data_IF_884732927582
#
_entry.id   IF_884732927582
#
_cell.length_a   1.000
_cell.length_b   1.000
_cell.length_c   1.000
_cell.angle_alpha   90.00
_cell.angle_beta   90.00
_cell.angle_gamma   90.00
#
_symmetry.space_group_name_H-M   'P 1'
#
loop_
_entity.id
_entity.type
_entity.pdbx_description
1 polymer ?
#
# COMPACT_ATOMS: atom_id res chain seq x y z
N UNK A 1 -48.63 29.38 38.53
CA UNK A 1 -46.97 29.61 37.89
C UNK A 1 -46.50 28.18 37.24
N UNK A 2 -46.94 27.13 37.19
CA UNK A 2 -46.46 25.42 36.94
C UNK A 2 -45.67 24.70 35.64
N UNK A 3 -46.34 24.97 34.30
CA UNK A 3 -45.98 24.66 33.35
C UNK A 3 -44.17 25.26 33.04
N UNK A 4 -43.23 25.79 33.76
CA UNK A 4 -42.29 25.79 33.82
C UNK A 4 -40.85 25.16 34.50
N UNK A 5 -41.25 24.07 35.17
CA UNK A 5 -40.68 23.07 35.85
C UNK A 5 -40.84 21.53 34.97
N UNK A 6 -41.95 21.22 34.40
CA UNK A 6 -42.20 20.24 34.29
C UNK A 6 -41.33 19.84 32.16
N UNK A 7 -41.89 21.75 31.62
CA UNK A 7 -41.13 21.68 30.44
C UNK A 7 -39.04 21.81 30.31
N UNK A 8 -38.83 22.08 31.74
CA UNK A 8 -37.36 21.84 31.50
C UNK A 8 -36.65 20.71 31.93
N UNK A 9 -37.72 19.59 32.78
CA UNK A 9 -37.68 17.74 33.17
C UNK A 9 -37.72 17.15 32.25
N UNK A 10 -38.68 17.54 31.12
CA UNK A 10 -38.86 17.17 29.67
C UNK A 10 -37.72 16.90 28.67
N UNK A 11 -37.24 18.31 29.19
CA UNK A 11 -36.21 18.90 27.84
C UNK A 11 -34.60 18.28 28.24
N UNK A 12 -34.70 18.01 29.76
CA UNK A 12 -33.63 17.22 29.75
C UNK A 12 -33.77 15.98 30.04
N UNK A 13 -34.98 14.93 29.94
CA UNK A 13 -34.99 14.19 29.46
C UNK A 13 -34.93 13.31 28.50
N UNK A 14 -35.32 14.41 27.15
CA UNK A 14 -34.86 14.16 26.07
C UNK A 14 -33.57 14.16 25.61
N UNK A 15 -32.74 15.39 26.12
CA UNK A 15 -31.41 15.19 25.87
C UNK A 15 -30.79 14.14 26.51
N UNK A 16 -30.98 13.65 27.34
CA UNK A 16 -30.57 12.28 28.20
C UNK A 16 -31.02 11.01 27.34
N UNK A 17 -32.12 11.01 26.78
CA UNK A 17 -32.52 9.67 26.17
C UNK A 17 -31.89 9.85 24.26
N UNK A 18 -31.27 11.47 23.79
CA UNK A 18 -31.21 11.25 22.45
C UNK A 18 -29.44 10.99 22.65
N UNK A 19 -28.82 11.31 23.80
CA UNK A 19 -27.46 11.08 24.33
C UNK A 19 -27.56 9.78 24.11
N UNK A 20 -28.12 8.87 24.81
CA UNK A 20 -28.10 7.32 24.97
C UNK A 20 -28.38 6.75 23.60
N UNK A 21 -29.27 7.43 22.73
CA UNK A 21 -30.17 6.42 21.25
C UNK A 21 -29.73 7.14 20.28
N UNK A 22 -28.79 8.22 20.22
CA UNK A 22 -28.35 8.59 19.40
C UNK A 22 -27.43 7.40 18.08
N UNK A 23 -26.50 6.65 19.29
CA UNK A 23 -25.98 5.94 18.21
C UNK A 23 -26.62 4.79 17.54
N UNK A 24 -27.62 4.28 18.55
CA UNK A 24 -28.79 3.35 18.13
C UNK A 24 -29.10 3.45 16.94
N UNK A 25 -29.83 4.71 17.13
CA UNK A 25 -31.21 5.28 16.11
C UNK A 25 -30.69 5.80 14.80
N UNK A 26 -29.29 6.40 15.08
CA UNK A 26 -28.60 7.04 13.89
C UNK A 26 -27.54 6.87 13.33
N UNK A 27 -26.43 6.80 14.50
CA UNK A 27 -24.74 6.07 14.33
C UNK A 27 -24.84 4.56 13.17
N UNK A 28 -25.92 4.09 13.68
CA UNK A 28 -25.95 2.53 13.39
C UNK A 28 -26.86 2.04 12.25
N UNK A 29 -27.84 3.20 12.21
CA UNK A 29 -28.29 2.96 10.49
C UNK A 29 -27.49 3.62 9.47
N UNK A 30 -26.81 4.42 9.84
CA UNK A 30 -26.36 4.73 8.79
C UNK A 30 -25.01 4.22 8.38
N UNK A 31 -24.61 3.38 9.33
CA UNK A 31 -22.91 2.45 9.23
C UNK A 31 -23.86 1.19 8.58
N UNK A 32 -24.79 0.99 8.45
CA UNK A 32 -25.86 -0.44 8.25
C UNK A 32 -25.85 -0.02 6.38
N UNK A 33 -26.01 0.81 6.49
CA UNK A 33 -26.68 1.89 4.92
C UNK A 33 -25.31 1.71 4.25
N UNK A 34 -24.17 2.52 5.03
CA UNK A 34 -23.02 2.43 3.83
C UNK A 34 -22.20 0.92 4.05
N UNK A 35 -22.19 0.25 4.94
CA UNK A 35 -22.33 -1.17 4.91
C UNK A 35 -22.67 -1.85 4.06
N UNK A 36 -23.83 -1.60 3.60
CA UNK A 36 -24.81 -2.61 2.78
C UNK A 36 -24.66 -2.07 1.17
N UNK A 37 -24.51 -0.68 0.78
CA UNK A 37 -23.76 -0.10 0.08
C UNK A 37 -22.75 -0.40 -0.53
N UNK A 38 -21.30 -0.20 0.62
CA UNK A 38 -20.39 -1.43 -0.28
C UNK A 38 -20.08 -2.76 -0.66
N UNK A 39 -21.24 -3.47 0.55
CA UNK A 39 -21.67 -4.80 -0.01
C UNK A 39 -21.78 -5.31 -1.48
N UNK A 40 -23.08 -4.60 -1.88
CA UNK A 40 -23.41 -4.51 -3.05
C UNK A 40 -22.66 -3.66 -4.43
N UNK A 41 -21.76 -3.72 -4.38
CA UNK A 41 -20.58 -2.48 -4.76
C UNK A 41 -20.10 -4.03 -5.65
N UNK A 42 -19.96 -4.12 -6.59
CA UNK A 42 -18.98 -4.78 -7.71
C UNK A 42 -17.50 -4.68 -7.60
N UNK A 43 -16.60 -5.79 -7.03
CA UNK A 43 -15.97 -5.92 -6.91
C UNK A 43 -14.36 -6.12 -8.04
N UNK A 44 -14.77 -4.60 -8.92
CA UNK A 44 -13.96 -4.78 -9.84
C UNK A 44 -11.83 -5.14 -9.51
N UNK A 45 -11.64 -5.85 -10.06
CA UNK A 45 -9.87 -6.33 -10.16
C UNK A 45 -9.51 -5.72 -11.68
N UNK A 46 -8.34 -5.01 -11.14
CA UNK A 46 -7.50 -4.32 -11.84
C UNK A 46 -7.30 -5.44 -13.08
N UNK A 47 -7.16 -4.75 -14.43
CA UNK A 47 -7.18 -5.42 -15.42
C UNK A 47 -5.48 -5.67 -15.11
N UNK A 48 -5.05 -6.93 -16.35
CA UNK A 48 -3.68 -7.16 -15.92
C UNK A 48 -2.44 -6.53 -16.78
N UNK A 49 -3.55 -6.03 -18.14
CA UNK A 49 -2.42 -5.30 -18.82
C UNK A 49 -2.48 -3.38 -18.41
N UNK A 50 -3.59 -3.44 -17.16
CA UNK A 50 -3.63 -2.13 -16.68
C UNK A 50 -2.16 -2.18 -15.70
N UNK A 51 -2.23 -2.69 -15.19
CA UNK A 51 -1.32 -3.36 -13.93
C UNK A 51 0.49 -3.17 -15.31
N UNK A 52 0.46 -3.87 -16.02
CA UNK A 52 1.41 -3.67 -16.94
C UNK A 52 1.58 -2.48 -17.29
N UNK A 53 1.09 -1.85 -17.88
CA UNK A 53 0.83 0.01 -18.25
C UNK A 53 1.84 0.51 -17.19
N UNK A 54 0.94 0.18 -15.78
CA UNK A 54 1.96 0.81 -14.94
C UNK A 54 3.04 0.67 -14.61
N UNK A 55 3.22 -0.79 -14.28
CA UNK A 55 4.78 -1.06 -14.14
C UNK A 55 5.69 -0.24 -15.28
N UNK A 56 5.89 -0.62 -16.69
CA UNK A 56 6.26 0.40 -17.58
C UNK A 56 6.87 1.66 -17.29
N UNK A 57 5.30 2.45 -17.54
CA UNK A 57 5.18 3.50 -16.79
C UNK A 57 6.18 4.19 -15.73
N UNK A 58 6.21 3.64 -14.36
CA UNK A 58 7.05 3.61 -13.56
C UNK A 58 8.47 3.78 -13.41
N UNK A 59 8.64 2.75 -14.18
CA UNK A 59 9.77 2.14 -14.76
C UNK A 59 10.71 3.39 -15.74
N UNK A 60 9.99 3.53 -16.86
CA UNK A 60 10.35 5.08 -17.30
C UNK A 60 10.68 6.37 -16.67
N UNK A 61 9.74 6.97 -15.51
CA UNK A 61 9.55 7.80 -14.92
C UNK A 61 10.57 7.73 -13.88
N UNK A 62 11.14 6.70 -13.54
CA UNK A 62 11.64 6.70 -12.24
C UNK A 62 13.57 6.72 -12.90
N UNK A 63 14.04 6.45 -14.18
CA UNK A 63 15.10 6.93 -14.91
C UNK A 63 14.87 8.22 -14.73
N UNK A 64 13.48 8.84 -15.55
CA UNK A 64 13.95 10.47 -15.63
C UNK A 64 14.20 11.08 -14.79
N UNK A 65 13.17 10.38 -13.55
CA UNK A 65 13.30 11.26 -12.20
C UNK A 65 14.73 11.06 -11.36
N UNK A 66 15.82 9.65 -11.85
CA UNK A 66 17.01 10.00 -11.16
C UNK A 66 17.86 10.52 -12.04
N UNK A 67 17.63 10.84 -13.22
CA UNK A 67 18.58 11.39 -13.61
C UNK A 67 18.47 13.01 -13.77
N UNK A 68 17.22 13.74 -13.63
CA UNK A 68 16.61 15.06 -13.22
C UNK A 68 17.51 15.34 -12.03
N UNK A 69 17.49 14.57 -10.98
CA UNK A 69 18.14 14.55 -9.53
C UNK A 69 19.42 14.94 -9.15
N UNK A 70 20.08 14.07 -10.23
CA UNK A 70 21.74 13.65 -10.43
C UNK A 70 22.24 15.52 -11.29
N UNK A 71 20.98 15.92 -12.15
CA UNK A 71 21.52 17.01 -12.81
C UNK A 71 20.92 18.29 -11.82
N UNK A 72 20.02 18.05 -10.72
CA UNK A 72 19.50 18.98 -10.20
C UNK A 72 19.29 18.98 -9.09
N UNK A 73 19.86 18.67 -8.20
CA UNK A 73 19.59 18.33 -6.42
C UNK A 73 18.21 19.56 -6.03
N UNK A 74 17.40 19.05 -6.16
CA UNK A 74 16.01 20.34 -5.78
C UNK A 74 14.84 19.20 -5.40
N UNK A 75 14.35 20.52 -4.61
CA UNK A 75 13.03 19.76 -3.61
C UNK A 75 12.11 19.00 -4.75
N UNK A 76 11.47 19.33 -5.73
CA UNK A 76 10.84 19.09 -7.17
C UNK A 76 11.22 17.95 -7.24
N UNK A 77 12.71 17.68 -7.59
CA UNK A 77 12.94 16.21 -8.18
C UNK A 77 13.06 15.13 -7.03
N UNK A 78 13.23 15.80 -5.86
CA UNK A 78 13.21 14.99 -4.87
C UNK A 78 12.15 14.21 -4.46
N UNK A 79 10.95 15.16 -4.40
CA UNK A 79 9.76 14.82 -4.20
C UNK A 79 9.13 14.02 -5.25
N UNK A 80 9.58 13.74 -6.61
CA UNK A 80 9.17 13.29 -7.91
C UNK A 80 9.72 11.56 -7.92
N UNK A 81 11.47 11.68 -7.44
CA UNK A 81 11.58 10.01 -7.04
C UNK A 81 11.39 9.81 -6.02
N UNK A 82 10.61 10.47 -4.66
CA UNK A 82 10.41 9.37 -4.01
C UNK A 82 8.78 9.26 -4.31
N UNK A 83 8.30 10.08 -4.72
CA UNK A 83 6.72 9.36 -5.20
C UNK A 83 6.63 8.16 -6.05
N UNK A 84 7.51 8.08 -7.06
CA UNK A 84 7.85 7.17 -7.66
C UNK A 84 8.05 5.61 -7.22
N UNK A 85 9.03 6.22 -6.46
CA UNK A 85 10.00 4.48 -5.86
C UNK A 85 9.27 4.33 -4.67
N UNK A 86 8.41 5.02 -4.14
CA UNK A 86 7.38 4.91 -3.03
C UNK A 86 6.25 3.89 -3.80
N UNK A 87 5.67 4.22 -5.05
CA UNK A 87 5.02 3.37 -5.79
C UNK A 87 5.13 2.27 -6.31
N UNK A 88 6.55 2.59 -6.92
CA UNK A 88 7.11 1.28 -7.36
C UNK A 88 7.08 0.12 -5.78
N UNK A 89 7.44 -0.19 -4.97
CA UNK A 89 7.83 -0.54 -4.09
C UNK A 89 6.57 -1.02 -3.38
N UNK A 90 5.75 -0.12 -3.26
CA UNK A 90 4.16 -0.91 -2.97
C UNK A 90 3.80 -1.34 -3.99
N UNK A 91 3.96 -1.49 -4.84
CA UNK A 91 3.19 -2.10 -6.65
C UNK A 91 3.58 -3.59 -6.72
N UNK A 92 5.43 -3.75 -6.18
CA UNK A 92 6.03 -4.63 -6.65
C UNK A 92 5.63 -5.83 -4.97
N UNK A 93 6.03 -5.04 -3.99
CA UNK A 93 5.42 -5.84 -2.73
C UNK A 93 4.25 -6.22 -2.67
N UNK A 94 2.94 -5.78 -2.83
CA UNK A 94 1.73 -5.30 -3.01
C UNK A 94 1.17 -5.54 -2.17
N UNK A 95 2.26 -4.88 -1.11
CA UNK A 95 1.90 -4.33 0.70
C UNK A 95 0.93 -3.33 0.70
N UNK A 96 0.33 -2.89 2.53
CA UNK A 96 -0.12 -1.75 2.46
C UNK A 96 0.49 -0.62 2.08
N UNK A 97 0.08 0.13 1.51
CA UNK A 97 0.51 1.98 1.36
C UNK A 97 0.71 2.41 2.28
N UNK A 98 0.09 2.25 3.52
CA UNK A 98 0.57 3.11 4.90
C UNK A 98 1.43 2.55 5.91
N UNK A 99 1.84 1.05 5.39
CA UNK A 99 3.24 0.23 5.94
C UNK A 99 4.74 1.15 5.19
N UNK A 100 4.74 0.77 3.91
CA UNK A 100 6.00 1.14 3.68
C UNK A 100 5.59 2.87 3.39
N UNK A 101 4.52 3.69 3.25
CA UNK A 101 5.21 5.14 3.60
C UNK A 101 5.44 5.23 4.65
N UNK A 102 5.02 4.79 5.99
CA UNK A 102 5.80 4.84 6.96
C UNK A 102 7.03 4.22 7.62
N UNK A 103 7.75 3.95 6.30
CA UNK A 103 9.06 3.31 6.51
C UNK A 103 10.24 4.00 7.22
N UNK A 104 10.44 4.33 8.32
CA UNK A 104 11.52 4.44 8.47
C UNK A 104 13.20 4.42 8.12
N UNK A 105 14.13 5.74 7.83
CA UNK A 105 14.75 5.93 7.00
C UNK A 105 15.74 4.59 7.22
N UNK A 106 15.77 4.52 8.84
CA UNK A 106 17.18 3.93 9.85
C UNK A 106 16.84 2.56 9.78
N UNK A 107 15.40 1.57 9.39
CA UNK A 107 15.24 0.39 9.36
C UNK A 107 16.13 0.59 7.98
N UNK A 108 16.07 0.90 6.72
CA UNK A 108 16.68 0.73 5.97
C UNK A 108 18.34 0.99 5.82
N UNK A 109 18.91 1.74 6.14
CA UNK A 109 20.16 2.54 6.62
C UNK A 109 20.44 0.38 7.61
N UNK A 110 20.01 -0.06 8.47
CA UNK A 110 20.23 -0.64 9.24
C UNK A 110 20.07 -2.34 8.79
N UNK A 111 19.50 -2.17 7.77
CA UNK A 111 19.05 -3.39 7.12
C UNK A 111 20.24 -4.36 6.86
N UNK A 112 19.69 -5.80 6.58
CA UNK A 112 20.86 -6.61 6.95
C UNK A 112 21.53 -6.88 5.75
N UNK A 113 22.73 -7.23 5.15
CA UNK A 113 23.39 -7.46 4.64
C UNK A 113 24.14 -8.79 4.51
N UNK A 114 23.94 -9.33 5.48
CA UNK A 114 24.39 -10.92 5.77
C UNK A 114 23.98 -11.49 4.43
N UNK A 115 24.91 -12.56 3.96
CA UNK A 115 24.06 -13.78 3.30
C UNK A 115 23.33 -14.82 4.09
N UNK A 116 22.46 -15.40 3.01
CA UNK A 116 21.51 -16.43 3.43
C UNK A 116 21.99 -17.16 4.33
N UNK A 117 21.74 -17.42 5.47
CA UNK A 117 22.42 -18.74 6.16
C UNK A 117 22.17 -20.25 5.46
N UNK A 118 23.79 -21.07 5.64
CA UNK A 118 23.70 -21.99 4.98
C UNK A 118 22.61 -23.11 5.13
N UNK A 119 22.06 -23.13 5.87
CA UNK A 119 21.23 -24.26 6.20
C UNK A 119 19.55 -23.64 5.89
N UNK A 120 19.25 -22.89 5.86
CA UNK A 120 18.25 -22.07 4.82
C UNK A 120 18.26 -21.98 3.18
N UNK A 121 19.24 -22.47 2.83
CA UNK A 121 19.74 -22.43 1.43
C UNK A 121 19.87 -23.83 1.20
N UNK A 122 19.76 -24.60 2.10
CA UNK A 122 19.44 -26.63 1.77
C UNK A 122 18.33 -26.65 1.22
N UNK A 123 17.56 -26.14 1.74
CA UNK A 123 15.11 -26.13 1.21
C UNK A 123 15.50 -25.32 0.32
N UNK A 124 15.64 -24.70 -0.25
CA UNK A 124 15.34 -23.66 -1.48
C UNK A 124 15.85 -24.32 -2.54
N UNK A 125 15.19 -23.62 -3.89
CA UNK A 125 15.64 -23.90 -5.16
C UNK A 125 16.83 -23.18 -5.63
N UNK A 126 17.24 -23.78 -7.06
CA UNK A 126 18.18 -22.26 -7.42
C UNK A 126 17.90 -21.01 -7.73
N UNK A 127 16.22 -21.70 -8.19
CA UNK A 127 15.77 -20.26 -8.65
C UNK A 127 15.65 -19.34 -7.37
N UNK A 128 15.17 -19.90 -6.15
CA UNK A 128 14.44 -18.57 -4.83
C UNK A 128 15.89 -18.39 -4.45
N UNK A 129 17.06 -19.17 -4.02
CA UNK A 129 18.29 -18.61 -3.67
C UNK A 129 18.58 -17.45 -4.87
N UNK A 130 18.82 -17.41 -6.26
CA UNK A 130 19.09 -16.40 -7.26
C UNK A 130 17.93 -15.14 -6.80
N UNK A 131 16.95 -15.40 -6.13
CA UNK A 131 15.74 -13.82 -5.96
C UNK A 131 16.22 -13.77 -4.38
N UNK A 132 16.77 -14.59 -3.71
CA UNK A 132 17.08 -14.51 -2.36
C UNK A 132 18.51 -13.28 -2.53
N UNK A 133 19.39 -13.49 -3.36
CA UNK A 133 20.81 -12.78 -3.64
C UNK A 133 20.68 -11.63 -4.06
N UNK A 134 19.42 -11.49 -5.48
CA UNK A 134 18.91 -10.27 -5.80
C UNK A 134 17.52 -9.20 -5.54
N UNK A 135 17.29 -9.86 -4.23
CA UNK A 135 16.51 -8.86 -3.58
C UNK A 135 16.79 -8.06 -2.41
N UNK A 136 16.76 -7.43 -2.27
CA UNK A 136 17.33 -6.90 -0.65
C UNK A 136 15.96 -6.65 0.39
N UNK A 137 16.07 -7.34 1.64
CA UNK A 137 15.09 -7.51 2.31
C UNK A 137 15.12 -6.53 3.37
N UNK A 138 14.10 -5.81 3.94
CA UNK A 138 14.13 -4.79 5.14
C UNK A 138 12.35 -4.85 5.96
N UNK A 139 13.27 -5.02 7.18
CA UNK A 139 11.99 -6.13 8.32
C UNK A 139 11.11 -4.19 8.50
N UNK A 140 10.05 -3.77 8.60
CA UNK A 140 9.09 -2.75 8.90
C UNK A 140 8.23 -3.67 10.10
N UNK A 141 7.91 -2.28 10.88
CA UNK A 141 6.74 -2.67 12.10
C UNK A 141 5.02 -2.49 10.88
N UNK A 142 4.85 -3.60 11.32
CA UNK A 142 2.92 -3.43 10.60
C UNK A 142 2.45 -3.32 11.67
N UNK A 143 0.76 -3.53 11.86
CA UNK A 143 0.01 -3.95 12.79
C UNK A 143 0.36 -4.77 14.04
N UNK A 144 0.45 -4.15 15.18
CA UNK A 144 0.57 -4.81 16.90
C UNK A 144 2.06 -5.02 16.96
N UNK A 145 3.19 -4.49 16.13
CA UNK A 145 4.70 -4.77 16.25
C UNK A 145 5.16 -5.99 15.58
N UNK A 146 4.10 -6.48 14.70
CA UNK A 146 4.60 -7.53 13.81
C UNK A 146 5.59 -7.01 13.08
N UNK A 147 6.68 -7.82 12.50
CA UNK A 147 7.83 -7.54 11.83
C UNK A 147 7.20 -8.21 10.50
N UNK A 148 7.63 -7.33 9.24
CA UNK A 148 6.69 -7.02 8.11
C UNK A 148 7.84 -7.05 6.98
N UNK A 149 7.95 -7.99 6.20
CA UNK A 149 9.76 -8.33 5.24
C UNK A 149 9.02 -7.43 4.52
N UNK A 150 9.87 -6.08 3.68
CA UNK A 150 9.72 -5.44 2.16
C UNK A 150 10.97 -5.95 1.24
N UNK A 151 10.77 -6.24 0.11
CA UNK A 151 11.78 -6.51 -1.04
C UNK A 151 12.30 -5.51 -1.60
N UNK A 152 13.14 -4.86 -1.95
CA UNK A 152 13.46 -4.33 -2.78
C UNK A 152 14.40 -4.73 -4.18
N UNK A 153 14.12 -4.50 -5.62
CA UNK A 153 14.87 -4.71 -6.45
C UNK A 153 16.01 -3.93 -6.24
N UNK A 154 17.27 -4.38 -6.99
CA UNK A 154 18.56 -3.34 -7.30
C UNK A 154 17.88 -1.55 -8.16
N UNK A 155 17.05 -1.67 -8.98
CA UNK A 155 16.61 -0.57 -9.43
C UNK A 155 16.19 0.38 -8.17
N UNK A 156 15.34 0.01 -7.49
CA UNK A 156 14.71 0.38 -6.49
C UNK A 156 15.79 1.44 -5.42
N UNK A 157 16.32 -0.07 -4.80
CA UNK A 157 17.80 0.71 -4.22
C UNK A 157 18.78 1.80 -4.70
N UNK A 158 19.07 1.57 -6.05
CA UNK A 158 19.39 2.84 -6.72
C UNK A 158 19.19 4.32 -6.35
N UNK A 159 17.24 3.62 -6.06
CA UNK A 159 16.92 5.40 -6.30
C UNK A 159 16.53 5.34 -4.96
N UNK A 160 16.62 4.98 -3.84
CA UNK A 160 16.85 5.49 -2.64
C UNK A 160 18.27 5.66 -1.95
N UNK A 161 18.82 4.77 -2.64
CA UNK A 161 20.12 5.74 -1.93
C UNK A 161 20.68 6.66 -2.51
N UNK A 162 20.00 7.55 -3.52
CA UNK A 162 20.33 8.66 -4.41
C UNK A 162 19.35 9.16 -3.50
N UNK A 163 18.13 9.09 -2.94
CA UNK A 163 17.22 9.84 -2.38
C UNK A 163 17.98 10.13 -0.97
N UNK A 164 18.95 9.79 -0.24
CA UNK A 164 19.08 9.30 1.20
C UNK A 164 20.62 10.57 1.12
N UNK A 165 21.30 9.95 -0.45
CA UNK A 165 22.61 11.40 -0.65
C UNK A 165 22.17 12.47 -0.84
N UNK A 166 20.99 12.55 -1.40
CA UNK A 166 20.61 14.00 -2.10
C UNK A 166 19.49 14.67 -1.28
N UNK A 167 19.35 14.09 -0.17
CA UNK A 167 18.35 14.70 0.94
C UNK A 167 18.41 15.54 1.46
N UNK A 168 19.39 16.22 2.19
CA UNK A 168 20.21 17.58 2.65
C UNK A 168 20.37 18.54 1.70
N UNK A 169 20.65 18.38 0.37
CA UNK A 169 20.85 19.56 -0.36
C UNK A 169 19.26 20.12 -1.30
N UNK A 170 18.59 19.00 -0.86
CA UNK A 170 16.12 19.20 -1.56
C UNK A 170 16.27 19.74 -0.30
N UNK A 171 16.50 20.25 0.63
CA UNK A 171 15.34 20.73 1.61
C UNK A 171 14.72 20.08 2.46
N UNK A 172 14.51 18.86 2.82
CA UNK A 172 14.46 17.48 3.77
C UNK A 172 15.07 17.89 4.83
N UNK A 173 14.07 17.86 5.87
CA UNK A 173 14.40 18.37 7.33
C UNK A 173 15.40 17.06 8.15
N UNK A 174 16.39 17.34 8.86
CA UNK A 174 17.04 16.74 9.18
C UNK A 174 15.85 16.02 10.28
N UNK A 175 15.60 16.25 10.97
CA UNK A 175 14.39 15.31 12.07
C UNK A 175 13.62 14.78 11.61
N UNK A 176 13.03 14.79 9.85
CA UNK A 176 12.19 13.96 9.87
C UNK A 176 12.65 12.52 9.16
N UNK A 177 12.77 11.47 9.94
CA UNK A 177 13.08 10.10 10.22
C UNK A 177 12.44 9.01 8.66
N UNK A 178 11.26 9.94 7.80
CA UNK A 178 10.44 8.91 7.06
C UNK A 178 11.72 8.42 5.52
N UNK A 179 11.73 7.44 5.48
CA UNK A 179 12.09 7.32 4.40
C UNK A 179 12.08 8.15 3.07
N UNK A 180 10.82 7.88 3.06
CA UNK A 180 9.90 8.53 1.71
C UNK A 180 9.18 10.19 2.36
N UNK A 181 10.31 10.94 2.70
CA UNK A 181 9.81 12.22 3.50
C UNK A 181 9.86 13.24 2.79
N UNK A 182 8.53 14.19 2.79
CA UNK A 182 8.54 15.43 2.25
C UNK A 182 9.66 16.33 2.52
N UNK A 183 10.40 17.04 1.54
CA UNK A 183 10.45 18.28 1.90
C UNK A 183 10.29 19.50 2.54
N UNK A 184 10.95 20.04 3.20
CA UNK A 184 10.01 21.60 3.86
C UNK A 184 8.76 20.94 4.90
N UNK A 185 9.55 19.56 5.46
CA UNK A 185 7.62 18.96 6.15
C UNK A 185 8.41 17.65 7.10
N UNK A 186 7.86 17.41 8.13
CA UNK A 186 7.99 16.50 9.06
C UNK A 186 7.12 15.18 8.97
N UNK A 187 6.37 15.23 7.54
CA UNK A 187 5.71 13.82 7.27
C UNK A 187 6.53 13.06 5.88
N UNK A 188 5.60 12.37 5.50
CA UNK A 188 6.28 11.60 4.40
C UNK A 188 4.75 11.20 3.82
N UNK A 189 5.70 10.81 2.16
CA UNK A 189 4.35 10.96 1.01
C UNK A 189 3.14 9.95 1.30
N UNK A 190 1.99 10.02 1.19
CA UNK A 190 0.59 8.80 1.35
C UNK A 190 0.71 8.45 -0.05
N UNK A 191 1.48 6.72 0.08
CA UNK A 191 0.96 5.67 -1.15
C UNK A 191 -0.06 5.74 -1.96
N UNK A 192 -1.26 6.09 -1.65
CA UNK A 192 -2.51 5.64 -2.09
C UNK A 192 -2.86 7.74 -2.59
N UNK A 193 -2.15 8.30 -2.44
CA UNK A 193 -2.02 9.73 -3.42
C UNK A 193 -1.31 9.45 -4.76
N UNK A 194 0.35 8.91 -4.07
CA UNK A 194 1.09 8.51 -5.21
C UNK A 194 0.23 7.58 -5.99
N UNK A 195 -0.62 6.61 -5.86
CA UNK A 195 -0.80 5.37 -6.57
C UNK A 195 -1.55 6.07 -7.12
N UNK A 196 -2.87 7.02 -6.93
CA UNK A 196 -3.66 7.89 -7.94
C UNK A 196 -3.77 8.60 -9.08
N UNK A 197 -2.12 9.32 -8.91
CA UNK A 197 -1.65 9.98 -9.56
C UNK A 197 -0.92 9.19 -11.03
N UNK A 198 -0.38 8.48 -10.10
CA UNK A 198 0.34 7.74 -11.50
C UNK A 198 -0.37 6.36 -12.14
N UNK A 199 -1.69 5.70 -11.46
CA UNK A 199 -2.85 5.36 -12.40
C UNK A 199 -3.63 6.43 -12.85
N UNK A 200 -3.58 7.48 -13.04
CA UNK A 200 -4.41 8.45 -14.14
C UNK A 200 -3.07 8.76 -15.22
N UNK A 201 -2.14 8.79 -15.08
CA UNK A 201 -0.78 9.06 -15.80
C UNK A 201 -0.76 8.01 -16.60
N UNK A 202 -0.65 6.57 -16.32
CA UNK A 202 -0.24 5.66 -17.33
C UNK A 202 -0.64 5.27 -18.13
N UNK A 203 -1.97 5.71 -18.63
CA UNK A 203 -2.63 5.24 -19.61
C UNK A 203 -3.50 4.04 -19.48
N UNK A 204 -3.91 3.78 -18.21
CA UNK A 204 -4.56 2.37 -17.96
C UNK A 204 -6.08 2.69 -18.35
N UNK A 205 -6.49 1.74 -18.58
CA UNK A 205 -8.41 1.86 -19.21
C UNK A 205 -9.31 2.20 -17.94
N UNK A 206 -8.59 1.29 -16.92
CA UNK A 206 -9.51 1.45 -15.91
C UNK A 206 -8.44 1.98 -14.79
N UNK A 207 -8.33 3.54 -14.40
CA UNK A 207 -6.93 3.83 -13.71
C UNK A 207 -7.83 4.11 -11.94
N UNK A 208 -9.34 3.89 -11.80
CA UNK A 208 -9.85 3.75 -10.61
C UNK A 208 -9.92 2.49 -9.72
N UNK A 209 -8.81 1.33 -10.56
CA UNK A 209 -8.67 0.40 -10.53
C UNK A 209 -7.36 -0.32 -9.93
N UNK A 210 -6.47 0.90 -10.11
CA UNK A 210 -5.04 0.63 -10.01
C UNK A 210 -4.83 1.20 -8.36
N UNK A 211 -5.26 0.49 -7.33
CA UNK A 211 -5.18 1.22 -6.23
C UNK A 211 -4.27 -0.13 -5.04
N UNK A 212 -3.60 0.34 -4.18
CA UNK A 212 -2.59 -0.94 -3.59
C UNK A 212 -4.19 -1.78 -2.79
N UNK A 213 -5.04 -1.51 -2.29
CA UNK A 213 -6.02 -2.52 -1.60
C UNK A 213 -7.07 -3.44 -2.85
N UNK A 214 -6.97 -2.84 -4.02
CA UNK A 214 -7.76 -3.61 -5.24
C UNK A 214 -5.98 -4.48 -5.67
N UNK A 215 -5.31 -4.13 -5.45
CA UNK A 215 -3.70 -4.55 -6.08
C UNK A 215 -3.94 -6.09 -5.22
N UNK A 216 -3.75 -5.60 -3.70
CA UNK A 216 -3.66 -6.48 -2.84
C UNK A 216 -4.99 -7.83 -3.58
N UNK A 217 -6.36 -7.53 -3.24
CA UNK A 217 -7.04 -8.54 -3.29
C UNK A 217 -7.19 -9.33 -4.61
N UNK A 218 -6.75 -8.97 -5.63
CA UNK A 218 -6.18 -9.44 -7.01
C UNK A 218 -5.46 -10.91 -6.74
N UNK A 219 -4.23 -10.25 -5.89
CA UNK A 219 -3.48 -11.37 -5.85
C UNK A 219 -4.30 -12.27 -4.86
N UNK A 220 -4.79 -11.89 -3.90
CA UNK A 220 -5.18 -12.74 -3.01
C UNK A 220 -6.14 -13.79 -3.82
N UNK A 221 -7.14 -13.10 -5.16
CA UNK A 221 -7.81 -13.76 -5.60
C UNK A 221 -7.19 -14.88 -6.64
N UNK A 222 -5.82 -14.57 -7.54
CA UNK A 222 -4.93 -15.05 -7.77
C UNK A 222 -4.72 -16.70 -7.29
N UNK A 223 -3.88 -16.18 -5.97
CA UNK A 223 -3.63 -17.47 -4.95
C UNK A 223 -4.40 -18.45 -5.03
N UNK A 224 -5.69 -17.59 -4.64
CA UNK A 224 -6.82 -18.30 -3.87
C UNK A 224 -7.42 -19.40 -5.45
N UNK A 225 -7.55 -18.86 -6.98
CA UNK A 225 -7.38 -19.80 -7.74
C UNK A 225 -6.36 -20.51 -8.35
N UNK A 226 -4.97 -20.30 -7.74
CA UNK A 226 -4.19 -21.23 -8.28
C UNK A 226 -3.79 -22.25 -7.37
N UNK A 227 -4.59 -21.90 -5.71
CA UNK A 227 -4.64 -23.20 -4.76
C UNK A 227 -5.58 -23.43 -5.18
N UNK A 228 -6.81 -23.19 -5.54
CA UNK A 228 -7.66 -24.16 -5.68
C UNK A 228 -7.87 -25.11 -6.98
N UNK A 229 -6.66 -24.85 -8.12
CA UNK A 229 -6.69 -25.49 -9.15
C UNK A 229 -5.44 -27.03 -9.10
N UNK A 230 -4.79 -26.96 -7.55
CA UNK A 230 -4.40 -28.10 -7.26
C UNK A 230 -5.92 -28.79 -6.41
N UNK A 231 -6.49 -28.65 -5.89
CA UNK A 231 -7.25 -29.29 -5.27
C UNK A 231 -8.49 -29.82 -6.22
N UNK A 232 -9.24 -29.12 -7.13
CA UNK A 232 -10.70 -28.85 -7.65
C UNK A 232 -10.70 -29.17 -8.79
N UNK A 233 -9.46 -29.54 -9.37
CA UNK A 233 -9.87 -30.61 -10.82
C UNK A 233 -10.68 -31.44 -11.17
N UNK A 234 -10.90 -32.13 -9.84
CA UNK A 234 -12.05 -33.13 -9.89
C UNK A 234 -13.57 -32.25 -9.85
N UNK A 235 -13.75 -31.05 -8.71
CA UNK A 235 -15.12 -30.20 -8.59
C UNK A 235 -15.12 -29.63 -9.75
N UNK A 236 -14.01 -29.47 -10.93
CA UNK A 236 -14.28 -28.29 -11.71
C UNK A 236 -15.02 -29.48 -13.00
N UNK A 237 -14.80 -30.93 -13.05
CA UNK A 237 -15.21 -31.70 -13.66
C UNK A 237 -16.74 -32.11 -13.57
N UNK A 238 -17.03 -31.90 -11.96
CA UNK A 238 -18.56 -32.04 -11.77
C UNK A 238 -19.47 -30.99 -12.10
N UNK A 239 -18.39 -29.71 -12.28
CA UNK A 239 -19.05 -28.31 -12.35
C UNK A 239 -19.54 -28.09 -13.91
N UNK A 240 -18.70 -28.92 -14.58
CA UNK A 240 -18.67 -28.95 -16.08
C UNK A 240 -19.35 -30.13 -16.77
N UNK A 241 -20.44 -30.66 -16.36
CA UNK A 241 -21.06 -31.34 -17.06
C UNK A 241 -20.32 -32.75 -17.78
N UNK A 242 -19.42 -33.30 -17.48
CA UNK A 242 -19.22 -34.83 -17.96
C UNK A 242 -19.15 -35.63 -16.96
N UNK A 243 -19.97 -36.69 -17.07
CA UNK A 243 -19.80 -37.70 -16.41
C UNK A 243 -18.42 -38.60 -16.49
N UNK A 244 -17.95 -39.29 -16.18
CA UNK A 244 -16.56 -40.60 -15.85
C UNK A 244 -18.07 -41.86 -16.25
#
# INVERSE_FOLDING_TARGET
MVGNAEVAESARNFSTLYDKKWNECISAGALNTLAQAKWNKPQVLPFTEDVKKLHSFLASKQKNAMSALQVEPNSRNVAILSKVTLTQVILFNRRREGEVSKMMMKLYVSRDHTQMHKDIALGLSAYEKKLCDYFQRVEICGKRGRKVPVLFAPHMVSAIDLLIEERAKCGVPMENEYLFARPAALTHYRGADCFREYAKACGAENPGTLSSTKLRKQVATLSTMLNMKENELDQLAGFLGHDI
#
